data_IF_345783762815
#
_entry.id   IF_345783762815
#
_cell.length_a   1.000
_cell.length_b   1.000
_cell.length_c   1.000
_cell.angle_alpha   90.00
_cell.angle_beta   90.00
_cell.angle_gamma   90.00
#
_symmetry.space_group_name_H-M   'P 1'
#
loop_
_entity.id
_entity.type
_entity.pdbx_description
1 polymer ?
#
# COMPACT_ATOMS: atom_id res chain seq x y z
N UNK A 1 -3.69 -21.13 75.05
CA UNK A 1 -3.32 -19.57 75.03
C UNK A 1 -3.98 -19.06 73.54
N UNK A 2 -5.34 -18.05 73.58
CA UNK A 2 -5.93 -18.08 72.32
C UNK A 2 -5.37 -17.33 71.77
N UNK A 3 -4.98 -17.11 70.51
CA UNK A 3 -4.75 -15.93 69.87
C UNK A 3 -5.24 -14.49 69.79
N UNK A 4 -4.60 -13.24 70.20
CA UNK A 4 -5.31 -11.98 70.69
C UNK A 4 -5.57 -11.76 69.05
N UNK A 5 -7.02 -11.22 68.74
CA UNK A 5 -7.87 -10.54 67.99
C UNK A 5 -7.02 -9.57 66.72
N UNK A 6 -5.67 -9.01 67.13
CA UNK A 6 -4.94 -8.29 66.89
C UNK A 6 -4.31 -8.95 66.23
N UNK A 7 -3.35 -9.94 66.48
CA UNK A 7 -2.59 -11.02 65.85
C UNK A 7 -3.56 -11.28 64.89
N UNK A 8 -4.77 -11.92 65.02
CA UNK A 8 -5.39 -11.84 63.70
C UNK A 8 -6.05 -11.43 62.51
N UNK A 9 -6.08 -10.28 63.07
CA UNK A 9 -5.80 -9.11 61.75
C UNK A 9 -4.65 -8.58 61.26
N UNK A 10 -3.79 -8.70 61.88
CA UNK A 10 -2.33 -8.35 61.35
C UNK A 10 -1.96 -9.09 60.51
N UNK A 11 -2.29 -10.61 60.51
CA UNK A 11 -1.97 -12.21 59.88
C UNK A 11 -2.94 -11.91 58.36
N UNK A 12 -4.21 -11.22 58.72
CA UNK A 12 -4.90 -11.50 57.30
C UNK A 12 -4.65 -10.40 56.70
N UNK A 13 -4.48 -8.79 57.41
CA UNK A 13 -3.87 -7.64 56.44
C UNK A 13 -2.72 -8.43 55.60
N UNK A 14 -1.80 -9.20 55.74
CA UNK A 14 -0.84 -9.57 55.53
C UNK A 14 -0.90 -10.71 54.12
N UNK A 15 -1.82 -11.27 54.44
CA UNK A 15 -2.28 -12.45 53.41
C UNK A 15 -2.98 -11.97 52.33
N UNK A 16 -3.75 -10.81 52.95
CA UNK A 16 -4.65 -9.85 51.75
C UNK A 16 -4.44 -9.20 50.86
N UNK A 17 -2.97 -8.98 51.01
CA UNK A 17 -1.93 -7.68 50.64
C UNK A 17 -0.74 -8.63 49.11
N UNK A 18 -0.81 -9.65 49.78
CA UNK A 18 0.33 -10.99 49.04
C UNK A 18 -1.02 -11.41 47.32
N UNK A 19 -2.36 -11.20 48.08
CA UNK A 19 -3.50 -11.82 47.21
C UNK A 19 -3.67 -10.76 46.15
N UNK A 20 -3.85 -8.89 46.66
CA UNK A 20 -4.52 -7.73 45.62
C UNK A 20 -3.19 -7.73 44.56
N UNK A 21 -1.72 -8.60 44.70
CA UNK A 21 -1.20 -8.14 43.77
C UNK A 21 -1.07 -9.64 42.57
N UNK A 22 -1.73 -10.37 42.65
CA UNK A 22 -1.70 -11.40 42.07
C UNK A 22 -3.89 -11.32 41.08
N UNK A 23 -4.13 -10.40 40.66
CA UNK A 23 -4.95 -9.81 39.91
C UNK A 23 -4.14 -9.62 38.48
N UNK A 24 -3.72 -11.11 38.13
CA UNK A 24 -3.09 -11.18 36.75
C UNK A 24 -3.59 -9.82 35.75
N UNK A 25 -2.93 -9.53 35.65
CA UNK A 25 -3.29 -8.31 34.32
C UNK A 25 -3.60 -10.12 33.00
N UNK A 26 -4.79 -10.05 32.61
CA UNK A 26 -5.12 -10.93 31.42
C UNK A 26 -3.88 -10.99 30.25
N UNK A 27 -3.15 -11.84 30.76
CA UNK A 27 -1.82 -12.36 29.88
C UNK A 27 -2.70 -12.49 28.18
N UNK A 28 -3.22 -11.14 27.92
CA UNK A 28 -3.66 -11.44 26.17
C UNK A 28 -1.95 -11.82 25.57
N UNK A 29 -1.93 -13.05 25.40
CA UNK A 29 -1.13 -14.38 24.62
C UNK A 29 -1.10 -13.47 23.21
N UNK A 30 -0.16 -12.57 23.30
CA UNK A 30 -0.42 -12.30 21.93
C UNK A 30 0.47 -13.18 20.76
N UNK A 31 0.02 -14.01 20.55
CA UNK A 31 0.55 -15.12 19.39
C UNK A 31 1.76 -14.80 19.28
N UNK A 32 2.88 -15.33 18.47
CA UNK A 32 3.73 -15.16 17.96
C UNK A 32 4.12 -14.48 16.84
N UNK A 33 4.52 -13.18 16.92
CA UNK A 33 4.38 -12.45 15.50
C UNK A 33 4.08 -12.34 14.97
N UNK A 34 3.21 -12.21 13.73
CA UNK A 34 3.62 -12.50 12.30
C UNK A 34 3.82 -11.85 11.27
N UNK A 35 4.58 -11.79 10.88
CA UNK A 35 5.60 -11.31 9.57
C UNK A 35 4.99 -11.70 8.37
N UNK A 36 4.25 -10.58 7.56
CA UNK A 36 3.74 -10.45 6.28
C UNK A 36 5.28 -9.80 5.07
N UNK A 37 4.89 -11.18 4.02
CA UNK A 37 6.09 -10.46 2.93
C UNK A 37 5.43 -9.23 2.34
N UNK A 38 5.79 -8.14 2.00
CA UNK A 38 5.67 -7.25 1.12
C UNK A 38 6.62 -6.35 0.14
N UNK A 39 6.51 -7.03 -1.07
CA UNK A 39 7.33 -5.90 -2.22
C UNK A 39 7.05 -5.21 -3.06
N UNK A 40 7.26 -4.02 -2.89
CA UNK A 40 7.06 -2.68 -3.25
C UNK A 40 7.34 -2.54 -5.17
N UNK A 41 7.04 -1.69 -5.72
CA UNK A 41 7.87 -1.94 -7.21
C UNK A 41 8.99 -0.57 -7.24
N UNK A 42 8.86 -0.20 -6.11
CA UNK A 42 10.17 0.87 -6.12
C UNK A 42 11.45 0.47 -5.52
N UNK A 43 12.51 1.31 -5.49
CA UNK A 43 13.99 1.33 -5.22
C UNK A 43 13.62 1.69 -3.84
N UNK A 44 14.82 0.60 -2.96
CA UNK A 44 15.38 1.51 -1.40
C UNK A 44 16.02 2.28 -1.59
N UNK A 45 16.35 3.09 -0.50
CA UNK A 45 16.55 4.36 -0.60
C UNK A 45 16.20 5.38 -0.87
N UNK A 46 16.34 6.00 -1.21
CA UNK A 46 16.18 8.10 -1.34
C UNK A 46 15.01 7.86 -1.98
N UNK A 47 13.60 6.96 -2.51
CA UNK A 47 12.71 7.13 -3.24
C UNK A 47 10.86 7.20 -2.20
N UNK A 48 10.37 8.41 -2.39
CA UNK A 48 9.16 8.56 -1.79
C UNK A 48 8.25 7.76 -1.81
N UNK A 49 8.14 6.58 -2.65
CA UNK A 49 7.26 5.46 -2.79
C UNK A 49 7.35 4.54 -1.80
N UNK A 50 9.15 4.05 -1.50
CA UNK A 50 9.42 2.83 -1.05
C UNK A 50 9.08 3.63 0.62
N UNK A 51 9.62 4.74 1.06
CA UNK A 51 9.46 5.32 2.06
C UNK A 51 8.22 5.47 2.89
N UNK A 52 7.17 5.74 2.06
CA UNK A 52 5.46 5.74 2.49
C UNK A 52 5.13 4.60 2.98
N UNK A 53 6.06 3.23 2.08
CA UNK A 53 5.74 2.07 2.33
C UNK A 53 6.19 1.71 3.29
N UNK A 54 7.58 2.16 3.74
CA UNK A 54 8.34 1.53 4.81
C UNK A 54 7.63 2.19 6.40
N UNK A 55 7.06 3.25 6.13
CA UNK A 55 6.11 4.35 7.00
C UNK A 55 4.89 3.68 7.28
N UNK A 56 4.13 3.12 6.03
CA UNK A 56 2.73 2.14 6.82
C UNK A 56 3.39 0.95 7.42
N UNK A 57 4.60 0.33 6.92
CA UNK A 57 4.88 -0.94 7.74
C UNK A 57 5.26 -0.61 9.30
N UNK A 58 6.55 0.15 9.28
CA UNK A 58 5.76 0.81 10.73
C UNK A 58 4.86 1.37 11.89
N UNK A 59 4.00 1.86 11.10
CA UNK A 59 2.47 1.73 11.30
C UNK A 59 1.56 1.31 11.65
N UNK A 60 1.51 0.27 11.05
CA UNK A 60 1.03 -1.45 11.46
C UNK A 60 1.74 -2.46 12.54
N UNK A 61 3.49 -2.18 12.89
CA UNK A 61 3.90 -2.53 13.49
C UNK A 61 3.32 -1.67 15.24
N UNK A 62 3.30 -0.74 14.96
CA UNK A 62 3.52 -0.28 15.91
C UNK A 62 1.65 0.17 16.53
N UNK A 63 1.19 0.06 15.55
CA UNK A 63 -0.96 -0.14 16.39
C UNK A 63 -0.89 -1.38 16.56
N UNK A 64 0.02 -2.25 16.32
CA UNK A 64 -0.67 -3.92 16.23
C UNK A 64 0.07 -4.16 17.48
N UNK A 65 0.57 -3.37 18.26
CA UNK A 65 1.54 -3.69 19.16
C UNK A 65 2.68 -4.72 19.44
N UNK A 66 3.20 -4.85 17.95
CA UNK A 66 4.57 -5.63 17.24
C UNK A 66 3.87 -6.82 16.94
N UNK A 67 2.76 -7.30 17.16
CA UNK A 67 2.31 -8.74 16.81
C UNK A 67 1.97 -8.92 14.89
N UNK A 68 1.94 -7.71 14.27
CA UNK A 68 2.06 -7.68 12.87
C UNK A 68 3.24 -6.89 12.49
N UNK A 69 4.34 -7.75 11.95
CA UNK A 69 5.19 -7.49 11.15
C UNK A 69 5.20 -7.48 9.65
N UNK A 70 5.60 -6.44 8.98
CA UNK A 70 6.05 -6.38 7.29
C UNK A 70 7.29 -6.25 7.43
N UNK A 71 7.75 -7.07 6.51
CA UNK A 71 9.11 -7.32 5.95
C UNK A 71 8.78 -6.63 4.28
N UNK A 72 9.58 -5.40 4.27
CA UNK A 72 9.15 -4.91 3.16
C UNK A 72 10.46 -5.15 2.23
N UNK A 73 10.22 -5.32 1.34
CA UNK A 73 11.03 -5.96 -0.08
C UNK A 73 11.18 -4.77 -1.14
N UNK A 74 12.53 -4.26 -1.68
CA UNK A 74 12.53 -3.37 -2.78
C UNK A 74 12.14 -3.97 -3.96
N UNK A 75 12.26 -3.71 -5.20
CA UNK A 75 11.56 -3.61 -6.53
C UNK A 75 12.69 -5.11 -6.98
N UNK A 76 12.27 -5.86 -7.84
CA UNK A 76 12.81 -7.21 -8.15
C UNK A 76 13.53 -7.74 -6.77
N UNK A 77 13.07 -8.12 -5.99
CA UNK A 77 13.88 -8.83 -4.37
C UNK A 77 12.99 -9.57 -4.64
N UNK A 78 12.05 -10.28 -5.00
CA UNK A 78 11.09 -11.18 -5.03
C UNK A 78 10.76 -11.92 -6.63
N UNK A 79 10.01 -11.13 -7.14
CA UNK A 79 9.33 -10.73 -8.59
C UNK A 79 9.41 -9.58 -9.07
N UNK A 80 9.37 -9.65 -10.67
CA UNK A 80 10.06 -8.35 -11.40
C UNK A 80 8.52 -7.51 -10.97
N UNK A 81 8.69 -6.14 -11.48
CA UNK A 81 7.39 -5.27 -10.74
C UNK A 81 6.30 -5.78 -11.13
N UNK A 82 5.94 -6.31 -13.15
CA UNK A 82 4.49 -6.46 -13.50
C UNK A 82 4.71 -7.50 -12.65
N UNK A 83 4.77 -8.15 -12.21
CA UNK A 83 4.03 -9.40 -11.69
C UNK A 83 4.30 -9.49 -10.10
N UNK A 84 3.97 -8.62 -9.61
CA UNK A 84 4.04 -8.14 -8.00
C UNK A 84 2.95 -8.80 -7.88
N UNK A 85 1.39 -8.31 -8.42
CA UNK A 85 0.20 -8.47 -8.33
C UNK A 85 -0.28 -9.78 -8.55
N UNK A 86 0.44 -10.72 -9.54
CA UNK A 86 0.20 -11.77 -9.58
C UNK A 86 0.33 -13.27 -8.26
N UNK A 87 1.85 -12.63 -7.77
CA UNK A 87 2.73 -13.18 -6.93
C UNK A 87 1.80 -12.68 -5.69
N UNK A 88 1.33 -11.88 -5.46
CA UNK A 88 0.08 -11.76 -4.33
C UNK A 88 -0.98 -12.80 -4.01
N UNK A 89 -1.69 -12.70 -5.88
CA UNK A 89 -2.93 -13.22 -5.98
C UNK A 89 -2.77 -14.74 -5.83
N UNK A 90 -1.03 -15.37 -6.06
CA UNK A 90 -0.82 -16.85 -5.81
C UNK A 90 -0.14 -17.03 -4.36
N UNK A 91 -0.27 -15.88 -3.81
CA UNK A 91 -0.15 -16.18 -2.01
C UNK A 91 1.85 -16.40 -1.94
N UNK A 92 2.88 -15.93 -3.28
CA UNK A 92 3.65 -15.94 -2.41
C UNK A 92 4.79 -15.11 -2.56
N UNK A 93 3.75 -13.81 -2.29
CA UNK A 93 3.66 -12.66 -1.66
C UNK A 93 2.82 -12.42 -1.02
N UNK A 94 2.33 -11.94 0.51
CA UNK A 94 1.34 -11.36 1.36
C UNK A 94 0.96 -10.04 0.87
N UNK A 95 1.62 -9.57 0.56
CA UNK A 95 1.09 -7.64 0.61
C UNK A 95 2.17 -7.48 -0.95
N UNK A 96 1.73 -6.38 -1.47
CA UNK A 96 2.51 -5.72 -2.72
C UNK A 96 2.10 -4.41 -2.48
N UNK A 97 3.07 -3.60 -2.91
CA UNK A 97 2.89 -2.04 -3.44
C UNK A 97 3.38 -1.58 -4.76
N UNK A 98 2.86 -1.22 -5.69
CA UNK A 98 2.90 -1.13 -6.84
C UNK A 98 1.19 0.07 -7.29
N UNK A 99 1.61 0.46 -9.02
CA UNK A 99 0.62 0.98 -9.48
C UNK A 99 0.31 0.50 -10.79
N UNK A 100 -1.46 0.39 -11.03
CA UNK A 100 -1.93 -0.79 -11.60
C UNK A 100 -2.21 -0.24 -13.29
N UNK A 101 -0.38 1.02 -13.59
CA UNK A 101 -0.46 1.21 -14.92
C UNK A 101 0.21 -0.05 -15.60
N UNK A 102 1.01 -0.80 -14.62
CA UNK A 102 1.86 -2.15 -15.04
C UNK A 102 0.96 -3.21 -15.44
N UNK A 103 -0.24 -3.26 -15.15
CA UNK A 103 -1.52 -4.06 -15.89
C UNK A 103 -1.69 -3.97 -17.04
N UNK A 104 -1.35 -2.82 -17.92
CA UNK A 104 -1.94 -2.10 -19.31
C UNK A 104 -1.81 -3.31 -20.40
N UNK A 105 -0.85 -4.06 -20.53
CA UNK A 105 -0.88 -5.64 -21.31
C UNK A 105 -1.83 -6.56 -21.08
N UNK A 106 -2.62 -6.72 -19.22
CA UNK A 106 -3.49 -7.50 -19.10
C UNK A 106 -5.00 -6.98 -19.34
N UNK A 107 -4.96 -5.35 -19.05
CA UNK A 107 -6.43 -4.95 -19.06
C UNK A 107 -6.08 -3.18 -19.31
N UNK A 108 -6.31 -2.78 -20.36
CA UNK A 108 -5.79 -1.03 -20.58
C UNK A 108 -6.93 -0.59 -19.46
N UNK A 109 -8.29 -0.79 -19.30
CA UNK A 109 -8.97 -0.33 -18.22
C UNK A 109 -8.22 -0.12 -16.77
N UNK A 110 -7.44 -1.53 -16.30
CA UNK A 110 -6.75 -0.94 -15.34
C UNK A 110 -5.83 -0.35 -14.94
N UNK A 111 -5.12 -0.23 -16.30
CA UNK A 111 -4.25 1.08 -15.65
C UNK A 111 -4.75 2.60 -15.50
N UNK A 112 -5.98 2.72 -15.18
CA UNK A 112 -6.40 4.31 -15.23
C UNK A 112 -6.62 4.25 -14.01
N UNK A 113 -6.92 3.76 -13.36
CA UNK A 113 -6.86 3.24 -11.60
C UNK A 113 -5.77 4.05 -10.69
N UNK A 114 -4.38 3.74 -11.83
CA UNK A 114 -3.08 4.02 -11.41
C UNK A 114 -2.48 5.35 -11.61
N UNK A 115 -2.80 5.68 -13.10
CA UNK A 115 -2.30 7.42 -13.28
C UNK A 115 -3.71 7.54 -14.15
N UNK A 116 -3.97 8.57 -13.85
CA UNK A 116 -5.17 9.77 -14.76
C UNK A 116 -4.17 10.34 -15.86
N UNK A 117 -5.52 10.55 -16.95
CA UNK A 117 -4.92 11.60 -17.62
C UNK A 117 -4.79 13.27 -17.40
N UNK A 118 -3.45 13.41 -18.46
CA UNK A 118 -3.52 15.30 -18.61
C UNK A 118 -4.48 15.56 -18.28
N UNK A 119 -4.63 16.56 -17.60
CA UNK A 119 -6.46 17.55 -17.57
C UNK A 119 -7.16 16.34 -16.85
N UNK A 120 -6.97 15.14 -16.36
CA UNK A 120 -7.71 14.38 -15.60
C UNK A 120 -8.56 14.72 -13.82
N UNK A 121 -8.75 13.78 -12.77
CA UNK A 121 -9.17 14.46 -11.84
C UNK A 121 -7.58 14.74 -10.83
N UNK A 122 -7.87 15.76 -9.88
CA UNK A 122 -6.99 15.44 -8.87
C UNK A 122 -7.03 14.63 -7.91
N UNK A 123 -5.72 14.66 -7.20
CA UNK A 123 -5.48 14.00 -5.86
C UNK A 123 -7.06 12.98 -5.09
N UNK A 124 -7.25 14.41 -4.62
CA UNK A 124 -8.26 14.78 -3.67
C UNK A 124 -9.67 13.61 -4.16
N UNK A 125 -9.87 14.62 -6.15
CA UNK A 125 -11.50 14.01 -6.71
C UNK A 125 -11.35 12.24 -6.65
N UNK A 126 -9.83 11.77 -6.92
CA UNK A 126 -9.45 10.62 -7.00
C UNK A 126 -9.72 9.93 -5.74
N UNK A 127 -9.93 10.40 -4.99
CA UNK A 127 -9.79 9.51 -3.66
C UNK A 127 -11.08 10.05 -3.17
N UNK A 128 -11.86 10.77 -3.49
CA UNK A 128 -13.74 11.18 -3.33
C UNK A 128 -14.51 10.13 -4.36
N UNK A 129 -13.86 9.91 -5.47
CA UNK A 129 -14.57 9.16 -6.50
C UNK A 129 -14.45 7.30 -5.98
N UNK A 130 -12.92 7.25 -5.66
CA UNK A 130 -12.78 5.61 -4.84
C UNK A 130 -14.02 5.38 -3.91
N UNK A 131 -13.62 6.36 -2.36
CA UNK A 131 -14.25 5.64 -1.31
C UNK A 131 -15.36 6.35 -1.87
N UNK A 132 -16.66 7.81 -2.16
CA UNK A 132 -17.97 7.45 -2.52
C UNK A 132 -18.26 7.61 -3.92
N UNK A 133 -17.67 7.91 -4.85
CA UNK A 133 -17.83 7.52 -6.55
C UNK A 133 -18.07 6.51 -7.10
N UNK A 134 -17.98 5.27 -6.37
CA UNK A 134 -18.23 4.09 -7.21
C UNK A 134 -16.63 3.26 -8.00
N UNK A 135 -15.90 4.23 -7.29
CA UNK A 135 -14.65 4.17 -7.76
C UNK A 135 -14.06 2.60 -7.59
N UNK A 136 -14.18 2.31 -5.86
CA UNK A 136 -13.69 0.77 -5.47
C UNK A 136 -14.62 0.04 -5.72
N UNK A 137 -15.97 -0.19 -5.88
CA UNK A 137 -16.70 -1.48 -6.97
C UNK A 137 -16.40 -1.82 -8.28
N UNK A 138 -16.05 -0.35 -8.77
CA UNK A 138 -15.43 -0.10 -10.39
C UNK A 138 -14.04 -1.32 -10.27
N UNK A 139 -13.29 -0.66 -9.24
CA UNK A 139 -11.54 -1.60 -9.46
C UNK A 139 -12.02 -3.01 -8.76
N UNK A 140 -12.55 -3.20 -8.30
CA UNK A 140 -13.12 -4.70 -7.90
C UNK A 140 -13.37 -5.40 -9.05
N UNK A 141 -14.26 -4.93 -10.10
CA UNK A 141 -14.81 -5.65 -10.94
C UNK A 141 -13.78 -5.51 -11.90
N UNK A 142 -12.35 -4.68 -11.96
CA UNK A 142 -11.92 -4.72 -13.06
C UNK A 142 -10.86 -5.98 -12.64
N UNK A 143 -10.38 -5.97 -11.11
CA UNK A 143 -9.42 -7.31 -10.62
C UNK A 143 -9.81 -8.30 -10.91
N UNK A 144 -11.49 -8.66 -10.58
CA UNK A 144 -11.59 -10.23 -10.72
C UNK A 144 -11.32 -10.31 -12.75
N UNK A 145 -11.85 -9.35 -13.60
CA UNK A 145 -11.75 -9.48 -15.18
C UNK A 145 -10.38 -9.36 -15.40
N UNK A 146 -9.10 -8.95 -14.58
CA UNK A 146 -7.61 -9.34 -14.95
C UNK A 146 -7.25 -10.88 -14.37
N UNK A 147 -8.28 -11.59 -13.14
CA UNK A 147 -8.18 -12.49 -12.69
C UNK A 147 -7.28 -12.52 -11.74
N UNK A 148 -7.11 -11.63 -10.64
CA UNK A 148 -6.77 -11.41 -9.58
C UNK A 148 -7.32 -11.72 -8.47
N UNK A 149 -7.07 -12.44 -7.68
CA UNK A 149 -7.55 -12.76 -6.27
C UNK A 149 -7.01 -12.02 -5.45
N UNK A 150 -6.92 -10.92 -4.73
CA UNK A 150 -6.76 -10.26 -3.70
C UNK A 150 -8.01 -8.55 -2.64
N UNK A 151 -7.40 -8.18 -2.15
CA UNK A 151 -8.42 -7.09 -1.94
C UNK A 151 -7.27 -6.17 -2.12
N UNK A 152 -7.31 -5.14 -3.04
CA UNK A 152 -6.90 -3.96 -3.45
C UNK A 152 -7.17 -2.62 -2.38
N UNK A 153 -6.43 -1.55 -2.09
CA UNK A 153 -6.77 -0.52 -1.76
C UNK A 153 -5.23 0.47 -2.04
N UNK A 154 -6.55 2.07 -2.10
CA UNK A 154 -5.84 2.98 -2.61
C UNK A 154 -4.63 3.45 -2.01
N UNK A 155 -3.50 3.76 -1.60
CA UNK A 155 -2.44 3.86 -0.68
C UNK A 155 -1.89 5.47 -1.08
N UNK A 156 -1.98 5.27 -2.27
CA UNK A 156 -1.35 7.07 -2.67
C UNK A 156 -2.32 7.27 -3.87
N UNK A 157 -3.50 8.49 -4.30
CA UNK A 157 -3.97 8.81 -5.67
C UNK A 157 -3.07 9.39 -6.30
N UNK A 158 -2.51 9.39 -7.07
CA UNK A 158 -1.52 10.09 -7.93
C UNK A 158 -2.52 10.97 -8.41
N UNK A 159 -1.48 12.31 -8.32
CA UNK A 159 -2.13 13.89 -9.19
C UNK A 159 -2.27 13.58 -10.74
N UNK A 160 -3.11 14.60 -11.09
CA UNK A 160 -2.99 14.60 -12.65
C UNK A 160 -1.30 14.58 -13.31
N UNK A 161 -1.35 13.69 -14.58
CA UNK A 161 -0.14 13.77 -14.72
C UNK A 161 0.51 15.29 -15.76
N UNK A 162 1.64 16.08 -15.34
CA UNK A 162 1.97 17.48 -15.98
C UNK A 162 2.13 16.54 -17.55
N UNK A 163 1.43 17.80 -18.65
CA UNK A 163 2.11 17.01 -20.08
C UNK A 163 3.37 16.98 -20.28
N UNK A 164 4.64 17.09 -19.59
CA UNK A 164 5.84 17.33 -19.49
C UNK A 164 6.53 18.37 -18.99
N UNK A 165 7.99 17.73 -18.74
CA UNK A 165 9.25 18.32 -18.78
C UNK A 165 10.33 18.39 -19.77
N UNK A 166 10.55 19.42 -20.47
CA UNK A 166 11.29 19.60 -21.43
C UNK A 166 12.42 20.21 -21.30
N UNK A 167 13.37 19.92 -22.37
CA UNK A 167 14.93 20.37 -21.82
C UNK A 167 14.87 22.28 -22.56
N UNK A 168 13.55 22.14 -23.35
CA UNK A 168 13.67 23.27 -24.58
C UNK A 168 11.89 24.32 -24.16
N UNK A 169 11.80 24.84 -24.41
CA UNK A 169 10.35 25.99 -24.17
C UNK A 169 9.68 25.00 -25.75
N UNK A 170 8.50 24.65 -25.22
CA UNK A 170 7.32 23.95 -25.96
C UNK A 170 5.58 25.28 -25.43
N UNK A 171 5.47 25.65 -26.63
CA UNK A 171 4.71 26.96 -26.50
C UNK A 171 3.77 25.93 -27.51
N UNK A 172 3.89 25.25 -28.59
CA UNK A 172 2.79 24.84 -29.35
C UNK A 172 2.88 23.73 -29.83
N UNK A 173 1.96 22.76 -30.23
CA UNK A 173 2.11 21.43 -31.11
C UNK A 173 2.71 20.74 -31.69
N UNK A 174 3.43 21.71 -32.49
CA UNK A 174 4.76 21.63 -33.42
C UNK A 174 5.92 21.43 -33.00
N UNK A 175 6.02 22.17 -31.47
CA UNK A 175 7.52 22.08 -31.10
C UNK A 175 7.50 20.52 -30.57
N UNK A 176 6.22 19.61 -30.45
CA UNK A 176 6.68 18.15 -29.77
C UNK A 176 6.41 17.36 -31.09
N UNK A 177 6.68 17.99 -32.23
CA UNK A 177 6.86 16.88 -33.12
C UNK A 177 8.63 16.13 -33.49
N UNK A 178 8.32 14.89 -33.77
CA UNK A 178 9.86 13.80 -33.24
C UNK A 178 10.72 14.08 -32.44
N UNK A 179 9.95 15.06 -30.98
CA UNK A 179 10.38 14.74 -30.11
C UNK A 179 10.19 13.61 -29.26
N UNK A 180 11.14 12.51 -29.49
CA UNK A 180 11.35 11.16 -27.74
C UNK A 180 10.81 12.10 -26.37
N UNK A 181 9.91 11.37 -26.13
CA UNK A 181 9.10 11.67 -25.30
C UNK A 181 8.83 11.10 -24.20
N UNK A 182 8.43 10.31 -22.64
CA UNK A 182 8.19 9.82 -22.27
C UNK A 182 7.10 10.27 -20.98
N UNK A 183 5.52 9.39 -20.93
CA UNK A 183 4.42 9.55 -21.02
C UNK A 183 4.47 8.38 -20.03
N UNK A 184 2.74 8.31 -19.36
CA UNK A 184 2.36 7.14 -19.14
C UNK A 184 2.34 6.22 -19.50
N UNK A 185 2.56 5.00 -18.97
CA UNK A 185 2.40 3.61 -20.28
C UNK A 185 1.18 3.53 -20.85
N UNK A 186 -0.15 4.05 -20.71
CA UNK A 186 -1.24 4.56 -21.30
C UNK A 186 -1.16 4.72 -22.60
N UNK A 187 -0.49 6.25 -22.82
CA UNK A 187 -0.08 7.00 -23.80
C UNK A 187 1.14 6.54 -24.72
N UNK A 188 2.14 5.88 -23.89
CA UNK A 188 2.90 5.88 -24.84
C UNK A 188 2.97 5.00 -25.93
N UNK A 189 2.24 3.37 -25.62
CA UNK A 189 1.78 2.61 -26.71
C UNK A 189 1.08 3.43 -27.77
N UNK A 190 -0.23 4.00 -27.46
CA UNK A 190 -0.95 4.56 -28.29
C UNK A 190 -0.23 5.78 -29.26
N UNK A 191 0.31 6.84 -28.44
CA UNK A 191 0.79 7.94 -28.76
C UNK A 191 2.18 7.59 -29.27
N UNK A 192 2.99 6.47 -29.35
CA UNK A 192 4.37 5.95 -30.00
C UNK A 192 3.25 5.85 -31.41
N UNK A 193 2.44 4.88 -32.19
CA UNK A 193 1.80 4.70 -33.13
C UNK A 193 1.51 5.94 -33.80
N UNK A 194 0.81 6.88 -33.41
CA UNK A 194 0.45 7.89 -34.15
C UNK A 194 1.07 8.66 -34.04
N UNK A 195 2.37 9.24 -33.73
CA UNK A 195 3.45 9.87 -34.13
C UNK A 195 4.15 9.62 -35.48
N UNK A 196 3.93 8.33 -35.82
CA UNK A 196 4.73 7.77 -36.73
C UNK A 196 3.19 7.48 -38.06
N UNK A 197 2.29 7.52 -37.97
CA UNK A 197 1.16 7.57 -38.80
C UNK A 197 0.75 8.46 -39.27
N UNK A 198 1.86 10.23 -39.45
CA UNK A 198 1.34 11.46 -40.12
C UNK A 198 3.00 11.86 -40.62
#
# INVERSE_FOLDING_TARGET
KTPSRRKFFKAAAATGAAAATAVAMPNVAFGAPQTLKMQAAWPSGANIFFEMAGDYAKMVGDMSGGSLKIDLQPVGAVVKTGEIGQAVSDGVLDMGHWVTAYWYGKNPAASLFGTGPSYGLSSQEVMAWMEEGGGRALYEETLAKVGYDYVGVFAMPMPAQPFGWFKKNVTKVSDVKGMKYRTCLLYTSDAADDVYGV
#
